data_IF_607122416537
#
_entry.id   IF_607122416537
#
_cell.length_a   1.000
_cell.length_b   1.000
_cell.length_c   1.000
_cell.angle_alpha   90.00
_cell.angle_beta   90.00
_cell.angle_gamma   90.00
#
_symmetry.space_group_name_H-M   'P 1'
#
loop_
_entity.id
_entity.type
_entity.pdbx_description
1 polymer ?
#
# COMPACT_ATOMS: atom_id res chain seq x y z
N UNK A 1 -16.99 0.88 1.25
CA UNK A 1 -16.80 1.79 0.97
C UNK A 1 -16.28 2.46 -0.63
N UNK A 2 -16.77 3.47 -0.88
CA UNK A 2 -16.07 3.83 -2.76
C UNK A 2 -14.71 4.29 -2.51
N UNK A 3 -13.88 4.18 -3.29
CA UNK A 3 -12.65 4.78 -3.34
C UNK A 3 -12.82 6.09 -4.09
N UNK A 4 -12.56 7.38 -3.86
CA UNK A 4 -12.31 8.48 -4.37
C UNK A 4 -11.34 8.45 -5.19
N UNK A 5 -11.00 8.11 -6.36
CA UNK A 5 -9.82 8.34 -7.11
C UNK A 5 -9.88 10.21 -7.22
N UNK A 6 -10.87 11.21 -7.20
CA UNK A 6 -10.77 12.39 -7.93
C UNK A 6 -9.51 12.97 -6.87
N UNK A 7 -9.42 12.71 -5.66
CA UNK A 7 -8.52 13.43 -4.83
C UNK A 7 -7.31 13.38 -4.79
N UNK A 8 -6.94 12.15 -5.64
CA UNK A 8 -5.46 11.49 -5.46
C UNK A 8 -5.07 12.28 -6.82
N UNK A 9 -3.35 12.71 -7.02
CA UNK A 9 -2.77 13.82 -7.78
C UNK A 9 -2.46 12.55 -8.96
N UNK A 10 -2.14 11.03 -9.11
CA UNK A 10 -1.92 10.22 -10.19
C UNK A 10 -3.34 9.75 -10.58
N UNK A 11 -3.67 9.30 -11.70
CA UNK A 11 -4.24 8.07 -12.23
C UNK A 11 -4.47 7.06 -11.32
N UNK A 12 -5.30 6.63 -10.49
CA UNK A 12 -5.65 5.44 -10.11
C UNK A 12 -6.05 3.67 -11.00
N UNK A 13 -5.45 2.77 -10.99
CA UNK A 13 -5.98 1.87 -11.61
C UNK A 13 -6.97 0.96 -11.19
N UNK A 14 -8.26 1.13 -12.15
CA UNK A 14 -9.54 0.28 -11.91
C UNK A 14 -9.21 -0.83 -10.76
N UNK A 15 -8.04 -1.40 -11.50
CA UNK A 15 -8.12 -2.68 -10.72
C UNK A 15 -7.11 -2.53 -9.19
N UNK A 16 -6.48 -1.73 -8.51
CA UNK A 16 -6.21 -0.98 -7.59
C UNK A 16 -7.60 -0.92 -6.66
N UNK A 17 -8.53 0.11 -7.34
CA UNK A 17 -9.67 0.88 -6.61
C UNK A 17 -10.76 -1.14 -6.71
N UNK A 18 -10.77 -1.84 -7.18
CA UNK A 18 -11.33 -3.15 -7.01
C UNK A 18 -10.88 -3.69 -5.97
N UNK A 19 -9.53 -4.23 -5.80
CA UNK A 19 -8.77 -4.65 -4.89
C UNK A 19 -9.42 -3.80 -3.37
N UNK A 20 -9.05 -2.56 -3.10
CA UNK A 20 -9.23 -2.18 -2.04
C UNK A 20 -11.00 -2.03 -1.49
N UNK A 21 -11.87 -1.98 -2.33
CA UNK A 21 -13.15 -1.38 -2.32
C UNK A 21 -13.75 -3.19 -1.82
N UNK A 22 -13.57 -4.42 -2.47
CA UNK A 22 -13.53 -5.65 -2.25
C UNK A 22 -12.94 -6.21 -0.56
N UNK A 23 -11.70 -5.61 -0.48
CA UNK A 23 -11.44 -6.12 0.51
C UNK A 23 -11.74 -5.43 2.19
N UNK A 24 -11.93 -4.65 2.08
CA UNK A 24 -12.76 -3.67 2.93
C UNK A 24 -14.10 -4.02 2.96
N UNK A 25 -14.82 -4.34 1.76
CA UNK A 25 -16.51 -4.49 1.95
C UNK A 25 -16.33 -6.24 3.08
N UNK A 26 -15.28 -7.12 2.81
CA UNK A 26 -15.31 -8.57 3.21
C UNK A 26 -14.87 -8.33 4.89
N UNK A 27 -13.74 -7.43 5.17
CA UNK A 27 -13.48 -6.85 6.33
C UNK A 27 -14.96 -6.28 7.21
N UNK A 28 -16.32 -5.87 6.78
CA UNK A 28 -17.25 -5.21 7.24
C UNK A 28 -17.13 -4.85 8.60
N UNK A 29 -15.93 -3.41 8.17
CA UNK A 29 -15.72 -2.58 8.91
C UNK A 29 -17.11 -1.48 9.31
N UNK A 30 -17.08 -0.64 10.72
CA UNK A 30 -18.07 0.85 10.39
C UNK A 30 -17.71 1.38 9.08
N UNK A 31 -18.58 1.94 8.84
CA UNK A 31 -18.64 3.19 7.45
C UNK A 31 -18.02 4.25 7.70
N UNK A 32 -16.97 5.02 7.20
CA UNK A 32 -16.96 6.76 7.15
C UNK A 32 -15.67 6.41 8.60
N UNK A 33 -15.29 5.72 8.36
CA UNK A 33 -14.38 5.41 9.43
C UNK A 33 -12.79 5.22 8.61
N UNK A 34 -11.70 5.90 8.80
CA UNK A 34 -10.62 5.40 8.26
C UNK A 34 -10.15 4.16 8.52
N UNK A 35 -9.66 3.63 7.28
CA UNK A 35 -8.87 1.68 7.38
C UNK A 35 -7.43 2.13 6.72
N UNK A 36 -7.49 1.36 7.56
CA UNK A 36 -5.64 0.27 7.05
C UNK A 36 -5.69 -0.95 6.61
N UNK A 37 -5.02 -1.27 5.35
CA UNK A 37 -5.23 -2.78 4.87
C UNK A 37 -3.47 -3.05 5.00
N UNK A 38 -3.58 -4.16 5.33
CA UNK A 38 -2.28 -4.90 5.56
C UNK A 38 -2.10 -5.92 4.24
N UNK A 39 -1.04 -5.54 3.61
CA UNK A 39 -1.23 -7.55 2.34
C UNK A 39 0.02 -7.79 2.60
N UNK A 40 -0.07 -8.93 3.37
CA UNK A 40 1.53 -9.54 3.72
C UNK A 40 1.37 -11.01 3.09
N UNK A 41 2.72 -11.17 2.35
CA UNK A 41 3.06 -12.71 2.07
C UNK A 41 3.75 -13.20 3.37
N UNK A 42 3.05 -14.21 3.56
CA UNK A 42 3.56 -15.24 4.75
C UNK A 42 4.92 -15.48 4.39
N UNK A 43 5.49 -16.11 2.92
CA UNK A 43 7.06 -16.29 2.51
C UNK A 43 8.16 -15.57 2.90
N UNK A 44 7.54 -13.96 2.89
CA UNK A 44 8.51 -13.07 3.06
C UNK A 44 9.90 -13.09 3.91
N UNK A 45 10.60 -12.95 3.98
CA UNK A 45 11.81 -13.29 4.80
C UNK A 45 13.36 -12.27 4.07
N UNK A 46 13.69 -12.08 6.06
CA UNK A 46 15.03 -11.38 5.45
C UNK A 46 15.90 -12.00 4.62
N UNK A 47 16.17 -13.66 4.61
CA UNK A 47 16.76 -13.93 3.73
C UNK A 47 16.74 -14.56 2.52
N UNK A 48 15.78 -14.85 2.30
CA UNK A 48 15.14 -15.36 0.73
C UNK A 48 14.59 -14.23 0.30
N UNK A 49 14.23 -13.14 1.06
CA UNK A 49 13.05 -12.23 0.15
C UNK A 49 11.75 -12.87 -0.29
N UNK A 50 11.20 -12.21 -1.41
CA UNK A 50 9.95 -12.66 -1.64
C UNK A 50 9.23 -11.70 -1.88
N UNK A 51 7.87 -11.40 -1.88
CA UNK A 51 6.98 -10.25 -2.09
C UNK A 51 6.25 -9.73 -1.17
N UNK A 52 7.29 -8.08 -1.38
CA UNK A 52 7.31 -7.18 0.28
C UNK A 52 6.17 -6.54 0.88
N UNK A 53 5.75 -6.83 1.68
CA UNK A 53 4.23 -6.50 2.21
C UNK A 53 4.50 -5.14 1.71
N UNK A 54 2.73 -4.74 2.09
CA UNK A 54 1.86 -3.60 1.78
C UNK A 54 1.37 -3.04 2.81
N UNK A 55 1.39 -1.33 2.80
CA UNK A 55 0.15 -0.91 3.66
C UNK A 55 -0.26 0.11 3.03
N UNK A 56 -1.76 0.03 3.14
CA UNK A 56 -2.55 1.39 2.20
C UNK A 56 -3.63 1.69 3.05
N UNK A 57 -3.93 2.93 3.71
CA UNK A 57 -4.40 3.61 4.22
C UNK A 57 -4.97 4.35 3.33
N UNK A 58 -6.37 4.00 3.69
CA UNK A 58 -7.91 4.84 3.28
C UNK A 58 -8.64 6.23 4.52
N UNK A 59 -8.55 7.19 3.79
CA UNK A 59 -9.89 8.35 4.96
C UNK A 59 -11.21 7.70 4.83
N UNK A 60 -12.04 8.41 5.73
CA UNK A 60 -13.13 7.98 6.07
C UNK A 60 -14.13 8.60 4.94
N UNK A 61 -13.32 9.27 3.38
CA UNK A 61 -13.71 9.91 2.31
C UNK A 61 -13.51 9.06 1.46
N UNK A 62 -12.82 7.75 1.46
CA UNK A 62 -12.58 6.76 0.58
C UNK A 62 -11.50 7.35 -0.07
N UNK A 63 -10.41 8.28 0.94
CA UNK A 63 -9.09 8.58 -0.19
C UNK A 63 -8.29 8.19 0.53
N UNK A 64 -6.99 7.35 -0.64
CA UNK A 64 -5.74 6.26 -0.37
C UNK A 64 -4.97 7.88 -0.30
N UNK A 65 -4.66 8.04 1.02
CA UNK A 65 -3.48 8.69 2.02
C UNK A 65 -2.45 8.40 2.00
N UNK A 66 -2.26 7.03 2.00
CA UNK A 66 -0.61 6.62 1.68
C UNK A 66 -0.58 5.14 1.38
N UNK A 67 0.63 5.07 0.25
CA UNK A 67 0.24 3.63 0.07
C UNK A 67 2.11 3.25 -0.24
N UNK A 68 2.51 2.18 0.82
CA UNK A 68 3.59 1.96 1.35
C UNK A 68 4.03 0.06 0.95
N UNK A 69 5.40 -0.10 0.46
CA UNK A 69 5.56 -1.39 0.60
C UNK A 69 7.31 -1.86 1.55
N UNK A 70 7.25 -2.77 2.35
CA UNK A 70 8.46 -2.46 3.21
C UNK A 70 9.42 -3.56 2.81
N UNK A 71 10.30 -2.98 3.08
CA UNK A 71 11.62 -4.49 2.66
C UNK A 71 12.71 -4.44 4.00
N UNK A 72 13.28 -5.70 4.18
CA UNK A 72 13.72 -6.20 5.00
C UNK A 72 15.33 -5.30 4.82
N UNK A 73 15.66 -4.46 5.66
CA UNK A 73 17.41 -3.90 5.74
C UNK A 73 18.09 -4.43 7.01
N UNK A 74 19.38 -4.13 6.85
CA UNK A 74 20.18 -5.41 8.05
C UNK A 74 20.90 -6.68 7.78
N UNK A 75 21.44 -6.94 8.68
CA UNK A 75 21.34 -8.84 8.33
C UNK A 75 21.60 -9.48 9.43
N UNK A 76 21.08 -10.94 9.55
CA UNK A 76 21.06 -11.66 10.15
C UNK A 76 20.44 -11.03 11.15
N UNK A 77 20.35 -11.11 12.80
CA UNK A 77 19.50 -11.24 13.72
C UNK A 77 19.04 -9.60 13.61
N UNK A 78 19.56 -8.87 12.96
CA UNK A 78 19.46 -7.48 13.39
C UNK A 78 18.82 -7.11 12.04
N UNK A 79 18.38 -7.55 10.98
CA UNK A 79 17.64 -7.33 10.38
C UNK A 79 16.00 -6.84 10.51
N UNK A 80 15.68 -5.87 10.30
CA UNK A 80 13.90 -5.29 10.48
C UNK A 80 13.50 -5.01 9.40
N UNK A 81 12.20 -4.46 9.49
CA UNK A 81 11.37 -3.95 7.86
C UNK A 81 11.32 -2.53 8.34
N UNK A 82 11.81 -1.80 7.00
CA UNK A 82 11.63 -0.85 6.75
C UNK A 82 11.12 -0.21 5.76
N UNK A 83 10.59 1.08 5.52
CA UNK A 83 9.83 1.38 4.40
C UNK A 83 10.78 1.59 3.16
N UNK A 84 10.30 0.97 1.87
CA UNK A 84 11.30 0.80 0.22
C UNK A 84 10.78 1.76 -0.03
N UNK A 85 9.40 2.20 -0.37
CA UNK A 85 8.45 3.03 -1.19
C UNK A 85 7.26 2.90 -0.67
N UNK A 86 6.82 4.83 -0.83
CA UNK A 86 5.91 5.26 0.23
C UNK A 86 5.85 6.43 -0.66
N UNK A 87 4.34 6.23 -1.20
CA UNK A 87 3.68 7.00 -1.67
C UNK A 87 2.99 7.74 -0.81
N UNK A 88 3.32 9.10 0.01
CA UNK A 88 2.43 9.63 0.98
C UNK A 88 1.46 11.21 -0.06
N UNK A 89 0.34 10.48 -0.29
CA UNK A 89 -0.50 11.81 -1.02
C UNK A 89 -0.83 12.51 0.11
N UNK A 90 -0.94 12.38 1.33
CA UNK A 90 -1.23 13.39 2.58
C UNK A 90 -0.28 15.03 2.30
N UNK A 91 1.02 14.30 2.63
CA UNK A 91 2.15 15.15 3.00
C UNK A 91 2.39 15.64 1.41
N UNK A 92 2.36 14.88 0.31
CA UNK A 92 2.42 14.98 -1.25
C UNK A 92 4.16 14.88 -1.53
N UNK A 93 4.65 13.84 -0.75
CA UNK A 93 6.13 13.01 -1.13
C UNK A 93 6.06 11.47 -1.04
N UNK A 94 6.67 11.45 -2.36
CA UNK A 94 7.02 9.95 -2.25
C UNK A 94 8.43 9.92 -2.18
N UNK A 95 8.53 9.19 -1.10
CA UNK A 95 9.95 8.55 -0.29
C UNK A 95 10.80 7.07 -0.90
N UNK A 96 12.10 6.89 -1.24
CA UNK A 96 12.29 6.15 -1.73
C UNK A 96 14.02 5.83 -0.51
N UNK A 97 13.28 4.47 -0.20
CA UNK A 97 14.81 4.15 0.78
C UNK A 97 15.35 5.49 1.38
N UNK A 98 13.94 6.16 2.16
CA UNK A 98 14.94 7.08 3.33
C UNK A 98 14.94 8.36 2.48
N UNK A 99 15.20 8.91 1.17
CA UNK A 99 14.93 9.79 0.46
C UNK A 99 13.77 10.41 0.05
N UNK A 100 13.37 11.70 0.56
CA UNK A 100 12.15 12.17 -0.09
C UNK A 100 12.27 12.87 -1.76
N UNK A 101 11.17 12.51 -2.29
CA UNK A 101 10.93 13.66 -3.45
C UNK A 101 9.87 14.17 -3.64
N UNK A 102 8.80 15.07 -4.54
CA UNK A 102 7.71 15.73 -4.20
C UNK A 102 7.26 14.57 -5.02
N UNK A 103 5.92 14.30 -4.72
CA UNK A 103 4.69 13.64 -5.19
C UNK A 103 5.13 13.25 -6.85
N UNK A 104 4.53 14.75 -7.30
CA UNK A 104 5.02 15.01 -9.01
C UNK A 104 5.96 13.58 -9.33
N UNK A 105 6.98 13.84 -8.69
CA UNK A 105 8.10 13.01 -9.23
C UNK A 105 8.13 11.46 -9.86
N UNK A 106 6.62 10.73 -8.60
CA UNK A 106 6.70 9.50 -8.16
C UNK A 106 5.47 9.10 -9.29
N UNK A 107 5.54 9.66 -10.60
CA UNK A 107 3.99 9.16 -11.34
C UNK A 107 3.96 8.06 -11.74
N UNK A 108 5.75 7.75 -12.99
CA UNK A 108 6.10 6.55 -13.37
C UNK A 108 6.16 5.28 -12.95
N UNK A 109 6.85 5.80 -11.57
CA UNK A 109 7.02 4.97 -10.52
C UNK A 109 5.44 3.64 -10.22
N UNK A 110 4.33 5.29 -9.68
CA UNK A 110 2.82 4.68 -8.83
C UNK A 110 2.94 4.04 -10.36
N UNK A 111 2.81 4.04 -11.79
CA UNK A 111 1.91 3.14 -12.36
C UNK A 111 2.80 1.91 -12.69
N UNK A 112 4.33 2.07 -12.41
CA UNK A 112 4.49 0.45 -12.46
C UNK A 112 4.57 0.11 -11.08
N UNK A 113 4.56 0.46 -10.01
CA UNK A 113 4.20 -0.23 -8.36
C UNK A 113 3.36 -0.69 -8.51
N UNK A 114 1.92 -0.31 -8.89
CA UNK A 114 0.43 -0.48 -8.96
C UNK A 114 0.44 -1.84 -9.71
N UNK A 115 0.84 -1.80 -10.83
CA UNK A 115 0.98 -2.88 -11.65
C UNK A 115 0.91 -4.34 -11.11
N UNK A 116 2.46 -4.21 -10.82
CA UNK A 116 3.03 -5.35 -9.73
C UNK A 116 2.42 -5.64 -8.61
N UNK A 117 1.74 -4.63 -7.89
CA UNK A 117 0.86 -4.89 -6.78
C UNK A 117 -0.52 -5.44 -7.49
N UNK A 118 -0.95 -5.23 -8.33
CA UNK A 118 -2.07 -6.36 -8.62
C UNK A 118 -1.67 -7.81 -8.73
N UNK A 119 -0.93 -7.51 -9.96
CA UNK A 119 -0.43 -8.76 -10.13
C UNK A 119 -0.10 -9.68 -8.87
N UNK A 120 0.71 -9.81 -8.07
CA UNK A 120 0.89 -9.98 -6.67
C UNK A 120 -0.36 -10.51 -6.15
N UNK A 121 -1.17 -9.23 -6.40
CA UNK A 121 -2.72 -10.03 -5.77
C UNK A 121 -3.44 -11.04 -6.16
N UNK A 122 -3.62 -10.91 -7.73
CA UNK A 122 -4.08 -11.94 -8.58
C UNK A 122 -3.57 -13.19 -8.24
N UNK A 123 -2.23 -13.66 -7.81
CA UNK A 123 -1.24 -14.46 -7.79
C UNK A 123 -1.87 -15.23 -6.52
N UNK A 124 -2.53 -14.29 -5.77
CA UNK A 124 -2.86 -15.32 -4.42
C UNK A 124 -1.67 -15.01 -2.82
N UNK A 125 -0.57 -14.13 -3.33
CA UNK A 125 0.68 -13.62 -2.70
C UNK A 125 0.33 -13.27 -1.51
N UNK A 126 -0.74 -12.60 -0.99
CA UNK A 126 -1.06 -12.16 0.15
C UNK A 126 -2.35 -12.53 1.12
N UNK A 127 -1.83 -12.48 2.29
CA UNK A 127 -3.16 -12.54 3.60
C UNK A 127 -3.30 -11.03 3.67
N UNK A 128 -4.27 -10.50 3.71
CA UNK A 128 -4.85 -9.31 3.72
C UNK A 128 -5.32 -9.34 5.49
N UNK A 129 -4.99 -8.10 5.90
CA UNK A 129 -5.97 -7.59 7.20
C UNK A 129 -6.32 -6.44 7.11
N UNK A 130 -7.82 -5.82 7.66
CA UNK A 130 -8.36 -4.72 7.12
C UNK A 130 -8.45 -3.75 8.65
N UNK A 131 -7.88 -3.11 9.32
CA UNK A 131 -8.32 -2.75 10.28
C UNK A 131 -8.70 -1.06 10.31
N UNK A 132 -10.02 -1.02 11.07
CA UNK A 132 -10.15 0.83 11.29
C UNK A 132 -9.77 1.46 11.99
N UNK A 133 -9.51 2.79 12.14
CA UNK A 133 -8.89 3.54 12.82
C UNK A 133 -9.56 4.35 13.30
N UNK A 134 -9.81 4.00 14.74
CA UNK A 134 -10.88 5.20 15.05
C UNK A 134 -10.44 6.53 15.80
#
# INVERSE_FOLDING_TARGET
MRINVEACPFRVDKRLVEILEKEIAKANVPVNIPVVLNFRSPDYDAESGGVMPVEIRVSEKGTIVYATDFAFVGHGPYAELAKNVDFDFGVRVVQLLGRDFPIREGKDLWKTWTANFVEFYKMGAYEVSVTAEE
#
